data_IF_874846063285
#
_entry.id   IF_874846063285
#
_cell.length_a   1.000
_cell.length_b   1.000
_cell.length_c   1.000
_cell.angle_alpha   90.00
_cell.angle_beta   90.00
_cell.angle_gamma   90.00
#
_symmetry.space_group_name_H-M   'P 1'
#
loop_
_entity.id
_entity.type
_entity.pdbx_description
1 polymer ?
#
# COMPACT_ATOMS: atom_id res chain seq x y z
N UNK A 1 12.00 -13.89 21.18
CA UNK A 1 11.22 -14.36 21.51
C UNK A 1 10.30 -13.59 22.24
N UNK A 2 10.70 -11.89 21.97
CA UNK A 2 9.89 -10.43 22.56
C UNK A 2 9.16 -10.14 22.05
N UNK A 3 8.87 -10.00 20.41
CA UNK A 3 8.33 -9.05 19.57
C UNK A 3 7.05 -9.66 19.19
N UNK A 4 6.41 -10.94 19.10
CA UNK A 4 5.46 -11.67 19.08
C UNK A 4 4.32 -11.05 20.12
N UNK A 5 4.97 -11.72 21.23
CA UNK A 5 4.48 -11.33 22.19
C UNK A 5 3.63 -9.50 22.67
N UNK A 6 4.46 -8.40 22.40
CA UNK A 6 3.82 -7.32 21.94
C UNK A 6 2.60 -7.36 21.26
N UNK A 7 2.96 -7.97 19.78
CA UNK A 7 2.19 -7.70 18.46
C UNK A 7 0.54 -8.14 19.36
N UNK A 8 0.26 -9.48 19.95
CA UNK A 8 -0.25 -9.82 20.51
C UNK A 8 -0.91 -9.17 21.57
N UNK A 9 -0.45 -8.18 22.58
CA UNK A 9 -1.03 -7.57 23.35
C UNK A 9 -1.79 -6.44 22.84
N UNK A 10 -0.53 -5.83 21.51
CA UNK A 10 -1.44 -4.09 20.79
C UNK A 10 -2.23 -4.44 19.99
N UNK A 11 -2.55 -5.53 19.91
CA UNK A 11 -3.22 -5.52 18.74
C UNK A 11 -4.60 -6.40 18.91
N UNK A 12 -4.87 -6.91 20.13
CA UNK A 12 -6.14 -7.30 20.20
C UNK A 12 -7.74 -6.78 20.21
N UNK A 13 -7.65 -5.39 20.15
CA UNK A 13 -8.74 -5.05 20.04
C UNK A 13 -8.90 -4.02 18.90
N UNK A 14 -9.70 -3.74 18.22
CA UNK A 14 -10.09 -2.45 17.21
C UNK A 14 -9.86 -1.41 18.19
N UNK A 15 -10.08 -1.12 19.56
CA UNK A 15 -9.92 -0.07 20.38
C UNK A 15 -8.96 0.26 21.42
N UNK A 16 -7.67 -0.73 20.75
CA UNK A 16 -6.86 -0.93 21.13
C UNK A 16 -5.51 0.72 20.98
N UNK A 17 -4.92 1.20 22.36
CA UNK A 17 -3.88 2.40 21.83
C UNK A 17 -3.41 2.73 21.05
N UNK A 18 -2.37 1.38 20.32
CA UNK A 18 -2.02 1.52 18.92
C UNK A 18 -2.88 1.78 17.40
N UNK A 19 -4.50 1.35 17.76
CA UNK A 19 -5.35 1.78 16.61
C UNK A 19 -5.25 3.48 16.98
N UNK A 20 -5.46 3.64 17.59
CA UNK A 20 -5.76 4.88 18.29
C UNK A 20 -4.56 5.73 17.75
N UNK A 21 -3.42 5.62 18.09
CA UNK A 21 -1.85 5.85 17.28
C UNK A 21 -2.03 5.98 15.88
N UNK A 22 -2.07 4.72 15.49
CA UNK A 22 -2.10 4.41 14.23
C UNK A 22 -3.11 5.79 13.73
N UNK A 23 -4.60 5.81 14.04
CA UNK A 23 -5.24 6.82 13.40
C UNK A 23 -4.84 8.31 13.37
N UNK A 24 -4.23 8.31 14.23
CA UNK A 24 -3.78 9.55 14.67
C UNK A 24 -2.43 10.00 14.08
N UNK A 25 -1.72 9.23 13.48
CA UNK A 25 -0.67 9.33 12.76
C UNK A 25 -0.81 9.27 11.38
N UNK A 26 -1.71 8.43 10.96
CA UNK A 26 -2.13 8.57 9.37
C UNK A 26 -3.28 9.28 9.14
N UNK A 27 -3.54 10.16 9.96
CA UNK A 27 -4.46 11.66 9.80
C UNK A 27 -3.32 12.31 9.43
N UNK A 28 -3.23 12.50 7.76
CA UNK A 28 -2.39 13.24 6.54
C UNK A 28 -2.07 14.66 6.87
N UNK A 29 -2.26 15.33 8.16
CA UNK A 29 -3.10 16.71 8.10
C UNK A 29 -1.20 17.10 7.74
N UNK A 30 -1.31 18.41 6.59
CA UNK A 30 -0.04 18.88 6.28
C UNK A 30 0.59 19.42 7.61
N UNK A 31 0.05 19.76 8.97
CA UNK A 31 0.08 20.23 10.38
C UNK A 31 0.91 19.30 11.28
N UNK A 32 0.75 17.73 10.57
CA UNK A 32 1.29 16.73 11.29
C UNK A 32 3.28 17.07 11.47
N UNK A 33 4.04 16.70 11.89
CA UNK A 33 5.23 16.90 12.02
C UNK A 33 5.52 15.73 11.12
N UNK A 34 6.58 15.80 10.18
CA UNK A 34 7.32 14.45 9.34
C UNK A 34 7.70 13.63 10.37
N UNK A 35 8.23 13.84 10.98
CA UNK A 35 8.58 12.20 11.99
C UNK A 35 7.74 12.07 12.80
N UNK A 36 6.34 12.35 13.17
CA UNK A 36 5.53 11.63 13.79
C UNK A 36 4.63 11.06 12.65
N UNK A 37 4.17 11.77 10.95
CA UNK A 37 3.86 11.43 10.01
C UNK A 37 4.62 9.43 9.51
N UNK A 38 5.85 9.79 9.25
CA UNK A 38 6.81 8.97 9.03
C UNK A 38 6.60 7.66 10.54
N UNK A 39 6.83 7.87 11.46
CA UNK A 39 6.72 6.82 13.00
C UNK A 39 5.34 6.37 12.54
N UNK A 40 4.14 6.95 11.91
CA UNK A 40 2.77 6.39 12.08
C UNK A 40 2.74 5.37 11.07
N UNK A 41 3.48 5.69 10.08
CA UNK A 41 3.35 4.88 8.72
C UNK A 41 4.38 3.45 9.22
N UNK A 42 5.48 3.84 9.90
CA UNK A 42 6.29 2.50 9.76
C UNK A 42 5.94 1.58 10.85
N UNK A 43 4.84 2.22 12.15
CA UNK A 43 4.10 1.40 12.70
C UNK A 43 3.32 0.52 11.98
N UNK A 44 2.06 1.31 11.61
CA UNK A 44 1.24 0.38 10.71
C UNK A 44 1.40 -0.36 9.50
N UNK A 45 2.58 -0.24 8.81
CA UNK A 45 3.38 -1.05 7.81
C UNK A 45 4.22 -2.21 8.91
N UNK A 46 4.84 -1.86 10.05
CA UNK A 46 5.14 -3.37 10.86
C UNK A 46 4.05 -3.59 11.67
N UNK A 47 2.83 -3.46 12.05
CA UNK A 47 1.89 -4.20 12.08
C UNK A 47 0.97 -5.94 11.39
N UNK A 48 1.74 -5.44 9.91
CA UNK A 48 1.72 -6.68 9.00
C UNK A 48 2.79 -7.35 8.86
N UNK A 49 3.89 -7.53 10.18
CA UNK A 49 4.69 -8.23 10.00
C UNK A 49 4.19 -9.27 10.92
N UNK A 50 2.93 -9.41 11.96
CA UNK A 50 2.89 -10.28 12.38
C UNK A 50 0.89 -10.85 11.70
N UNK A 51 0.81 -11.75 11.56
CA UNK A 51 -0.58 -12.53 10.96
C UNK A 51 -1.55 -12.09 12.06
N UNK A 52 -1.75 -12.03 13.18
CA UNK A 52 -2.68 -11.45 14.43
C UNK A 52 -2.58 -9.89 13.72
N UNK A 53 -1.81 -9.16 13.76
CA UNK A 53 -1.72 -7.67 13.46
C UNK A 53 -2.34 -7.39 12.55
N UNK A 54 -2.22 -8.35 11.15
CA UNK A 54 -2.40 -8.30 9.98
C UNK A 54 -3.66 -8.18 9.55
N UNK A 55 -4.66 -9.23 10.52
CA UNK A 55 -5.74 -9.54 10.56
C UNK A 55 -6.66 -8.70 11.12
N UNK A 56 -6.27 -8.03 12.35
CA UNK A 56 -6.92 -6.88 13.10
C UNK A 56 -6.98 -5.39 12.21
N UNK A 57 -5.44 -4.80 11.36
CA UNK A 57 -5.35 -4.52 10.67
C UNK A 57 -6.53 -4.31 9.60
N UNK A 58 -6.55 -5.76 8.99
CA UNK A 58 -7.24 -5.31 7.69
C UNK A 58 -9.22 -5.81 8.40
N UNK A 59 -9.33 -5.62 9.59
CA UNK A 59 -11.00 -5.92 9.99
C UNK A 59 -11.03 -4.58 10.47
N UNK A 60 -10.59 -3.75 10.67
CA UNK A 60 -10.62 -2.68 11.46
C UNK A 60 -11.28 -1.66 10.42
N UNK A 61 -12.30 -0.23 11.00
CA UNK A 61 -12.27 0.60 10.35
C UNK A 61 -11.07 1.86 9.95
N UNK A 62 -10.06 1.19 10.20
CA UNK A 62 -8.38 1.78 10.36
C UNK A 62 -8.23 1.79 8.54
N UNK A 63 -8.99 0.34 7.79
CA UNK A 63 -7.97 0.01 6.45
C UNK A 63 -8.60 1.53 5.89
N UNK A 64 -9.37 1.87 5.57
CA UNK A 64 -9.89 2.76 4.95
C UNK A 64 -9.05 4.35 5.20
N UNK A 65 -8.85 4.65 6.04
CA UNK A 65 -7.84 5.89 6.88
C UNK A 65 -6.88 5.63 6.00
N UNK A 66 -6.00 4.27 6.53
CA UNK A 66 -4.73 3.93 5.93
C UNK A 66 -4.22 4.23 4.34
N UNK A 67 -5.76 3.36 3.75
CA UNK A 67 -5.59 3.55 2.07
C UNK A 67 -5.22 5.32 1.89
N UNK A 68 -6.48 5.94 2.50
CA UNK A 68 -6.24 7.33 1.90
C UNK A 68 -5.49 8.14 2.79
N UNK A 69 -4.85 7.98 3.80
CA UNK A 69 -3.52 7.94 3.74
C UNK A 69 -2.29 7.69 3.32
N UNK A 70 -2.26 6.56 2.92
CA UNK A 70 -0.58 6.38 1.44
C UNK A 70 -1.21 6.97 0.17
N UNK A 71 -2.15 7.07 -0.08
CA UNK A 71 -2.64 7.84 -1.03
C UNK A 71 -2.22 9.26 -1.52
N UNK A 72 -2.65 9.43 -0.68
CA UNK A 72 -2.40 11.19 0.09
C UNK A 72 -0.77 11.12 -0.21
N UNK A 73 -0.09 10.38 0.76
CA UNK A 73 1.37 10.84 1.31
C UNK A 73 2.07 10.37 -0.29
N UNK A 74 2.01 9.23 -0.95
CA UNK A 74 2.42 8.94 -1.71
C UNK A 74 2.88 9.45 -2.78
N UNK A 75 1.28 11.09 -3.35
CA UNK A 75 1.49 12.02 -3.69
C UNK A 75 2.54 13.13 -3.68
N UNK A 76 3.05 13.15 -2.63
CA UNK A 76 3.70 14.62 -1.61
C UNK A 76 5.50 14.26 -2.51
N UNK A 77 5.97 15.81 -2.32
CA UNK A 77 7.06 16.07 -2.95
C UNK A 77 8.17 15.16 -1.96
N UNK A 78 7.88 15.18 -0.67
CA UNK A 78 9.02 14.06 0.52
C UNK A 78 9.33 12.58 -0.01
N UNK A 79 9.98 12.43 -0.61
CA UNK A 79 10.58 11.04 -1.22
C UNK A 79 10.49 9.69 -0.26
N UNK A 80 11.23 10.34 1.25
CA UNK A 80 10.51 9.55 2.43
C UNK A 80 9.27 8.98 2.74
N UNK A 81 8.41 9.89 2.76
CA UNK A 81 6.65 9.95 3.22
C UNK A 81 6.89 8.88 2.04
N UNK A 82 6.85 9.54 0.65
CA UNK A 82 6.33 8.36 -0.65
C UNK A 82 7.09 7.19 -0.78
N UNK A 83 8.22 7.07 -0.44
CA UNK A 83 8.48 5.14 0.08
C UNK A 83 7.89 4.66 1.05
N UNK A 84 7.52 5.42 2.16
CA UNK A 84 7.23 4.62 3.28
C UNK A 84 5.68 4.25 3.34
N UNK A 85 4.89 5.14 2.30
CA UNK A 85 3.63 5.16 2.12
C UNK A 85 2.95 3.93 1.09
N UNK A 86 4.45 3.57 0.10
CA UNK A 86 4.37 3.29 -1.16
C UNK A 86 4.49 1.68 -0.19
N UNK A 87 5.03 1.33 0.92
CA UNK A 87 5.24 0.11 1.42
C UNK A 87 4.20 -0.39 2.36
N UNK A 88 3.44 0.58 2.99
CA UNK A 88 2.46 0.51 3.50
C UNK A 88 1.13 -0.01 2.36
N UNK A 89 0.93 0.78 1.49
CA UNK A 89 -0.09 -0.01 0.45
C UNK A 89 0.13 -0.87 -0.12
N UNK A 90 1.73 -1.55 -0.89
CA UNK A 90 1.89 -2.70 -0.95
C UNK A 90 1.53 -4.05 -0.12
N UNK A 91 1.90 -3.75 1.86
CA UNK A 91 1.40 -4.81 2.76
C UNK A 91 0.11 -4.84 3.02
N UNK A 92 -1.24 -3.66 2.23
CA UNK A 92 -2.09 -3.42 2.50
C UNK A 92 -3.07 -4.54 1.00
N UNK A 93 -2.16 -4.05 -0.17
CA UNK A 93 -2.74 -4.96 -1.52
C UNK A 93 -2.13 -6.40 -0.89
N UNK A 94 -1.22 -6.51 -0.67
CA UNK A 94 -1.21 -8.01 -0.04
C UNK A 94 -1.66 -9.22 0.86
N UNK A 95 -2.77 -8.56 1.83
CA UNK A 95 -3.88 -9.17 2.70
C UNK A 95 -4.79 -8.74 2.33
N UNK A 96 -5.05 -7.90 1.01
CA UNK A 96 -6.41 -7.56 0.69
C UNK A 96 -7.15 -8.72 0.20
N UNK A 97 -8.19 -9.15 0.55
CA UNK A 97 -8.74 -10.16 -0.10
C UNK A 97 -8.75 -10.40 -1.72
N UNK A 98 -8.58 -11.22 -2.47
CA UNK A 98 -9.13 -11.03 -4.10
C UNK A 98 -10.29 -11.10 -4.30
N UNK A 99 -11.21 -10.36 -3.81
CA UNK A 99 -12.53 -10.22 -4.19
C UNK A 99 -12.78 -8.77 -4.73
N UNK A 100 -13.92 -8.58 -4.98
CA UNK A 100 -14.13 -6.68 -5.69
C UNK A 100 -14.37 -5.87 -4.09
N UNK A 101 -14.08 -4.89 -4.36
CA UNK A 101 -13.73 -4.30 -2.94
C UNK A 101 -14.00 -2.55 -2.85
N UNK A 102 -14.77 -1.77 -2.18
CA UNK A 102 -14.03 -0.40 -2.77
C UNK A 102 -12.70 0.05 -2.33
N UNK A 103 -11.93 -0.50 -1.57
CA UNK A 103 -10.61 -0.63 -1.16
C UNK A 103 -10.12 -0.80 -1.89
N UNK A 104 -9.92 -2.21 -2.82
CA UNK A 104 -9.54 -2.37 -3.93
C UNK A 104 -9.31 -1.29 -5.09
N UNK A 105 -10.56 -0.89 -5.09
CA UNK A 105 -10.86 0.57 -6.53
C UNK A 105 -9.74 1.26 -6.02
N UNK A 106 -10.05 1.93 -4.60
CA UNK A 106 -9.55 2.83 -4.37
C UNK A 106 -7.78 2.84 -4.57
N UNK A 107 -7.08 2.17 -4.06
CA UNK A 107 -5.97 1.49 -4.33
C UNK A 107 -5.52 1.27 -5.41
N UNK A 108 -6.24 0.99 -6.17
CA UNK A 108 -5.83 0.32 -7.93
C UNK A 108 -6.01 1.24 -8.30
N UNK A 109 -6.60 2.47 -8.68
CA UNK A 109 -7.31 3.93 -9.37
C UNK A 109 -6.13 4.86 -8.53
N UNK A 110 -5.90 5.10 -7.38
CA UNK A 110 -4.66 6.17 -6.79
C UNK A 110 -3.03 5.73 -6.84
N UNK A 111 -2.76 4.57 -6.78
CA UNK A 111 -1.83 4.20 -6.90
C UNK A 111 -1.43 4.34 -8.80
N UNK A 112 -2.65 3.62 -9.76
CA UNK A 112 -1.94 4.13 -11.44
C UNK A 112 -2.09 5.75 -11.09
N UNK A 113 -2.99 6.40 -10.87
CA UNK A 113 -2.35 8.13 -11.22
C UNK A 113 -1.30 7.84 -10.26
N UNK A 114 -1.02 8.04 -9.15
CA UNK A 114 0.40 8.28 -8.70
C UNK A 114 1.44 7.75 -9.54
N UNK A 115 1.27 6.31 -10.15
CA UNK A 115 2.12 5.61 -10.78
C UNK A 115 3.20 6.81 -12.15
N UNK A 116 2.16 7.14 -12.47
CA UNK A 116 2.12 7.69 -14.24
C UNK A 116 3.53 8.70 -13.70
N UNK A 117 3.33 9.36 -12.66
CA UNK A 117 4.20 10.93 -12.57
C UNK A 117 5.40 10.63 -11.45
N UNK A 118 5.74 9.02 -10.88
CA UNK A 118 6.86 8.69 -10.05
C UNK A 118 7.85 9.05 -10.74
N UNK A 119 8.71 9.66 -10.45
CA UNK A 119 10.31 9.77 -10.22
C UNK A 119 11.07 8.57 -9.56
N UNK A 120 10.81 8.46 -8.68
CA UNK A 120 11.55 7.73 -7.53
C UNK A 120 11.40 6.18 -7.65
N UNK A 121 12.39 5.25 -8.27
CA UNK A 121 12.35 4.33 -8.66
C UNK A 121 12.25 3.22 -7.61
N UNK A 122 12.63 3.00 -6.62
CA UNK A 122 12.16 2.16 -5.40
C UNK A 122 10.29 2.33 -4.97
N UNK A 123 10.10 3.44 -4.69
CA UNK A 123 8.67 4.04 -4.65
C UNK A 123 7.53 3.61 -5.90
N UNK A 124 8.24 3.47 -7.25
CA UNK A 124 7.64 3.21 -8.61
C UNK A 124 7.92 1.75 -8.48
N UNK A 125 9.00 0.99 -7.91
CA UNK A 125 8.48 -0.37 -8.06
C UNK A 125 7.91 -0.79 -6.97
N UNK A 126 7.58 -0.31 -5.50
CA UNK A 126 6.46 -0.74 -4.90
C UNK A 126 5.36 -0.66 -5.34
N UNK A 127 5.04 0.76 -6.05
CA UNK A 127 4.06 0.09 -6.27
C UNK A 127 3.44 -0.56 -7.71
N UNK A 128 4.09 -1.00 -8.55
CA UNK A 128 4.12 -1.65 -9.23
C UNK A 128 3.91 -3.29 -8.48
N UNK A 129 4.69 -3.44 -7.34
CA UNK A 129 4.56 -4.65 -6.80
C UNK A 129 3.11 -4.47 -6.01
N UNK A 130 2.28 -3.84 -5.21
CA UNK A 130 1.61 -3.44 -4.98
C UNK A 130 0.13 -3.79 -5.92
N UNK A 131 0.01 -3.17 -7.06
CA UNK A 131 -0.78 -3.18 -8.31
C UNK A 131 -0.90 -4.69 -8.60
N UNK A 132 0.43 -5.31 -8.75
CA UNK A 132 0.57 -6.66 -9.39
C UNK A 132 0.02 -8.02 -8.51
N UNK A 133 0.32 -7.56 -6.89
CA UNK A 133 -0.66 -8.07 -5.68
C UNK A 133 -2.01 -8.30 -5.73
N UNK A 134 -2.79 -6.95 -6.07
CA UNK A 134 -4.15 -7.02 -6.54
C UNK A 134 -4.40 -7.63 -7.44
N UNK A 135 -3.97 -7.93 -8.87
CA UNK A 135 -4.68 -8.37 -9.86
C UNK A 135 -4.33 -9.72 -9.91
N UNK A 136 -3.38 -10.14 -9.10
CA UNK A 136 -3.06 -11.48 -9.37
C UNK A 136 -4.05 -12.30 -8.72
N UNK A 137 -4.65 -13.16 -9.33
CA UNK A 137 -5.93 -14.30 -9.02
C UNK A 137 -7.08 -13.83 -8.52
N UNK A 138 -7.28 -12.55 -9.24
CA UNK A 138 -8.57 -11.27 -9.33
C UNK A 138 -8.84 -10.82 -10.68
N UNK A 139 -9.64 -11.40 -11.17
CA UNK A 139 -10.62 -10.53 -12.25
C UNK A 139 -10.53 -9.37 -12.59
N UNK A 140 -11.27 -8.74 -10.90
CA UNK A 140 -12.47 -7.79 -11.13
C UNK A 140 -11.16 -6.56 -10.96
N UNK A 141 -9.79 -6.79 -10.52
CA UNK A 141 -8.78 -6.27 -10.57
C UNK A 141 -8.34 -6.00 -11.77
N UNK A 142 -8.26 -7.30 -12.58
CA UNK A 142 -7.72 -7.19 -14.11
C UNK A 142 -8.14 -6.37 -15.19
N UNK A 143 -9.60 -6.04 -14.79
CA UNK A 143 -10.59 -5.71 -15.49
C UNK A 143 -10.73 -4.17 -15.21
N UNK A 144 -10.41 -3.80 -13.73
CA UNK A 144 -9.96 -1.96 -13.41
C UNK A 144 -8.89 -1.97 -14.03
N UNK A 145 -7.77 -2.63 -13.87
CA UNK A 145 -6.56 -1.90 -14.45
C UNK A 145 -6.30 -1.53 -15.92
N UNK A 146 -7.18 -2.70 -16.65
CA UNK A 146 -7.61 -2.51 -18.41
C UNK A 146 -8.15 -1.35 -18.24
N UNK A 147 -9.11 -1.18 -17.91
CA UNK A 147 -10.04 0.45 -17.66
C UNK A 147 -9.42 1.74 -17.62
N UNK A 148 -8.59 1.96 -16.82
CA UNK A 148 -7.70 3.07 -16.53
C UNK A 148 -6.42 2.99 -17.15
N UNK A 149 -6.57 2.13 -17.97
CA UNK A 149 -5.27 2.42 -19.42
C UNK A 149 -3.99 2.82 -18.63
N UNK A 150 -4.02 2.28 -17.95
CA UNK A 150 -2.76 1.82 -17.52
C UNK A 150 -1.62 1.78 -18.22
N UNK A 151 -0.51 2.54 -18.84
CA UNK A 151 0.17 2.56 -19.80
C UNK A 151 1.18 2.21 -18.91
N UNK A 152 2.34 0.90 -18.93
CA UNK A 152 3.70 0.46 -17.75
C UNK A 152 4.47 0.36 -19.19
N UNK A 153 5.19 1.22 -19.68
CA UNK A 153 6.03 1.99 -20.64
C UNK A 153 7.40 1.41 -20.00
N UNK A 154 8.14 0.20 -20.94
CA UNK A 154 9.81 0.19 -20.25
C UNK A 154 10.51 1.31 -20.79
N UNK A 155 11.37 2.06 -19.48
CA UNK A 155 12.21 3.06 -19.95
C UNK A 155 12.87 2.20 -20.47
N UNK A 156 13.78 2.77 -21.63
CA UNK A 156 14.49 2.21 -22.58
C UNK A 156 16.27 2.19 -21.88
N UNK A 157 16.78 1.14 -21.76
CA UNK A 157 17.88 0.85 -21.64
C UNK A 157 17.91 0.31 -19.59
N UNK A 158 17.00 0.14 -18.98
CA UNK A 158 16.73 -0.70 -17.81
C UNK A 158 16.47 -2.23 -17.72
N UNK A 159 17.72 -2.83 -17.50
CA UNK A 159 17.29 -4.28 -17.21
C UNK A 159 16.98 -4.83 -16.07
N UNK A 160 16.17 -4.76 -15.50
CA UNK A 160 16.31 -4.18 -13.95
C UNK A 160 15.22 -5.22 -13.28
N UNK A 161 14.54 -5.11 -11.95
CA UNK A 161 14.19 -5.88 -11.25
C UNK A 161 12.35 -5.18 -10.99
N UNK A 162 12.49 -3.67 -11.86
CA UNK A 162 10.87 -3.22 -11.88
C UNK A 162 10.67 -3.95 -13.45
N UNK A 163 11.62 -4.31 -14.35
CA UNK A 163 10.65 -4.37 -16.02
C UNK A 163 10.25 -6.57 -15.93
N UNK A 164 10.73 -6.41 -14.74
CA UNK A 164 9.92 -7.54 -14.50
C UNK A 164 8.65 -7.92 -13.32
N UNK A 165 8.44 -6.92 -12.59
CA UNK A 165 7.23 -6.93 -12.13
C UNK A 165 6.06 -6.06 -13.61
N UNK A 166 6.72 -5.60 -14.46
CA UNK A 166 5.60 -4.84 -15.28
C UNK A 166 5.42 -6.08 -16.24
N UNK A 167 6.71 -7.04 -16.62
CA UNK A 167 6.56 -7.75 -17.83
C UNK A 167 5.36 -9.10 -17.30
N UNK A 168 5.34 -9.29 -15.65
CA UNK A 168 4.52 -10.24 -14.78
C UNK A 168 2.93 -9.61 -15.10
N UNK A 169 2.61 -8.11 -14.37
CA UNK A 169 1.59 -7.42 -14.93
C UNK A 169 0.91 -7.51 -16.08
N UNK A 170 1.93 -7.45 -17.21
CA UNK A 170 1.06 -7.34 -18.64
C UNK A 170 0.66 -8.74 -19.01
N UNK A 171 1.38 -9.72 -18.49
CA UNK A 171 0.89 -11.36 -18.81
C UNK A 171 -0.42 -11.80 -18.04
N UNK A 172 -0.50 -11.01 -16.60
CA UNK A 172 -1.71 -11.83 -15.86
C UNK A 172 -2.95 -10.01 -16.71
N UNK A 173 -2.59 -9.39 -17.45
CA UNK A 173 -3.49 -8.76 -18.10
C UNK A 173 -4.07 -9.22 -19.45
N UNK A 174 -2.94 -10.06 -19.85
CA UNK A 174 -3.65 -10.96 -21.22
C UNK A 174 -4.13 -12.24 -21.23
N UNK A 175 -3.73 -12.80 -19.81
CA UNK A 175 -4.63 -13.87 -19.38
C UNK A 175 -6.26 -13.26 -19.09
#
# INVERSE_FOLDING_TARGET
MLYSTVNSHYANSSTSPTSIIIKRCLAAHKDVPKIVQLRGIFVATNVFSYSHGAKMFMQTAMLGEAIDCGLELVGREDMALRMSAAALLYNIALHLPKVESIEMVQLLSGMAHTLSNELDEETEFRLLLAISKLIYCNSAAQELVKSLDLRLESKEGAMGRREKVMEEINKLLQS
#
